data_IF_585704239494
#
_entry.id   IF_585704239494
#
_cell.length_a   1.000
_cell.length_b   1.000
_cell.length_c   1.000
_cell.angle_alpha   90.00
_cell.angle_beta   90.00
_cell.angle_gamma   90.00
#
_symmetry.space_group_name_H-M   'P 1'
#
loop_
_entity.id
_entity.type
_entity.pdbx_description
1 polymer ?
#
# COMPACT_ATOMS: atom_id res chain seq x y z
N UNK A 1 12.12 -0.70 -29.00
CA UNK A 1 10.88 -1.20 -28.13
C UNK A 1 10.53 -2.99 -27.93
N UNK A 2 11.96 -3.69 -29.05
CA UNK A 2 11.57 -4.65 -28.96
C UNK A 2 12.30 -5.55 -26.89
N UNK A 3 12.98 -4.56 -26.58
CA UNK A 3 13.92 -4.79 -25.26
C UNK A 3 12.82 -4.67 -23.93
N UNK A 4 12.04 -3.85 -24.29
CA UNK A 4 11.12 -3.25 -23.32
C UNK A 4 10.07 -4.49 -22.98
N UNK A 5 9.39 -4.93 -24.17
CA UNK A 5 8.67 -5.54 -24.01
C UNK A 5 8.38 -7.44 -23.91
N UNK A 6 10.31 -7.72 -23.85
CA UNK A 6 11.35 -8.73 -23.49
C UNK A 6 11.38 -8.57 -22.00
N UNK A 7 11.83 -7.77 -21.54
CA UNK A 7 11.86 -7.12 -20.19
C UNK A 7 10.75 -7.36 -19.45
N UNK A 8 9.58 -6.56 -19.97
CA UNK A 8 8.05 -6.66 -19.09
C UNK A 8 7.84 -8.04 -19.35
N UNK A 9 7.86 -9.36 -20.14
CA UNK A 9 7.39 -10.36 -20.20
C UNK A 9 8.10 -11.15 -18.97
N UNK A 10 9.42 -10.96 -19.12
CA UNK A 10 10.46 -12.10 -17.99
C UNK A 10 10.01 -11.19 -16.59
N UNK A 11 10.05 -9.81 -16.75
CA UNK A 11 9.15 -9.36 -15.21
C UNK A 11 7.78 -10.14 -14.65
N UNK A 12 6.56 -10.57 -15.54
CA UNK A 12 5.85 -11.16 -15.66
C UNK A 12 5.92 -12.05 -15.35
N UNK A 13 6.73 -13.38 -16.60
CA UNK A 13 6.74 -14.58 -15.76
C UNK A 13 7.13 -14.78 -14.43
N UNK A 14 8.39 -14.12 -14.29
CA UNK A 14 8.90 -14.40 -13.00
C UNK A 14 7.88 -14.11 -11.33
N UNK A 15 7.23 -12.70 -11.60
CA UNK A 15 5.93 -12.37 -10.56
C UNK A 15 4.89 -13.84 -10.73
N UNK A 16 4.82 -14.51 -11.60
CA UNK A 16 3.73 -15.35 -11.47
C UNK A 16 4.08 -16.71 -11.03
N UNK A 17 5.61 -16.86 -11.49
CA UNK A 17 6.17 -18.16 -10.95
C UNK A 17 6.59 -18.17 -9.57
N UNK A 18 6.91 -16.97 -8.74
CA UNK A 18 7.69 -16.81 -7.83
C UNK A 18 6.44 -16.56 -6.83
N UNK A 19 5.26 -15.74 -7.15
CA UNK A 19 4.55 -15.47 -5.83
C UNK A 19 3.02 -15.69 -6.87
N UNK A 20 2.58 -16.24 -7.83
CA UNK A 20 1.82 -16.83 -7.82
C UNK A 20 0.34 -15.90 -8.51
N UNK A 21 0.66 -14.47 -7.90
CA UNK A 21 -0.08 -13.71 -8.63
C UNK A 21 -0.38 -12.99 -9.98
N UNK A 22 -1.38 -12.84 -10.88
CA UNK A 22 -1.39 -12.06 -11.95
C UNK A 22 -0.81 -11.22 -12.21
N UNK A 23 0.53 -11.02 -12.76
CA UNK A 23 1.16 -10.03 -13.16
C UNK A 23 0.75 -8.55 -13.46
N UNK A 24 -0.76 -8.50 -13.67
CA UNK A 24 -1.08 -7.61 -14.90
C UNK A 24 -1.83 -6.78 -13.56
N UNK A 25 -2.75 -7.86 -12.67
CA UNK A 25 -3.08 -7.05 -11.79
C UNK A 25 -2.32 -6.18 -10.97
N UNK A 26 -1.17 -6.71 -10.62
CA UNK A 26 0.06 -6.02 -9.84
C UNK A 26 0.64 -5.15 -10.75
N UNK A 27 0.19 -4.89 -11.61
CA UNK A 27 1.10 -3.91 -12.37
C UNK A 27 0.18 -2.99 -11.86
N UNK A 28 -1.29 -2.80 -12.74
CA UNK A 28 -1.98 -1.91 -12.71
C UNK A 28 -2.68 -1.23 -11.07
N UNK A 29 -1.96 -2.25 -10.20
CA UNK A 29 -1.84 -1.34 -8.59
C UNK A 29 -0.98 -0.73 -8.67
N UNK A 30 0.31 -1.32 -8.65
CA UNK A 30 1.85 -0.55 -8.63
C UNK A 30 1.75 0.69 -9.32
N UNK A 31 2.13 0.50 -10.56
CA UNK A 31 1.83 1.83 -11.51
C UNK A 31 0.78 2.60 -11.54
N UNK A 32 -0.84 2.04 -11.61
CA UNK A 32 -1.84 2.65 -11.32
C UNK A 32 -1.65 3.33 -9.74
N UNK A 33 -1.45 2.76 -8.66
CA UNK A 33 -1.02 3.60 -7.68
C UNK A 33 0.23 4.73 -7.31
N UNK A 34 1.27 4.86 -8.28
CA UNK A 34 2.22 5.88 -8.75
C UNK A 34 2.10 7.02 -8.42
N UNK A 35 0.91 7.56 -9.38
CA UNK A 35 0.42 8.76 -9.45
C UNK A 35 -0.62 9.43 -8.14
N UNK A 36 -0.67 8.40 -7.68
CA UNK A 36 -1.90 9.03 -6.82
C UNK A 36 -0.66 8.94 -5.46
N UNK A 37 -0.33 8.29 -5.19
CA UNK A 37 1.23 8.54 -4.02
C UNK A 37 1.98 9.84 -4.36
N UNK A 38 2.47 10.12 -5.66
CA UNK A 38 3.46 11.35 -5.44
C UNK A 38 2.45 12.60 -5.53
N UNK A 39 1.09 12.09 -6.06
CA UNK A 39 0.43 13.51 -5.31
C UNK A 39 -0.01 13.67 -3.75
N UNK A 40 -0.15 12.47 -3.38
CA UNK A 40 -0.24 12.44 -2.12
C UNK A 40 0.95 12.91 -1.14
N UNK A 41 2.05 12.65 -1.59
CA UNK A 41 3.40 13.31 -1.06
C UNK A 41 3.05 14.92 -1.04
N UNK A 42 2.80 15.23 -2.43
CA UNK A 42 3.04 16.78 -2.38
C UNK A 42 1.86 17.50 -1.79
N UNK A 43 0.66 16.73 -1.71
CA UNK A 43 0.07 17.37 -1.40
C UNK A 43 -0.21 17.55 0.63
N UNK A 44 0.56 16.38 0.68
CA UNK A 44 1.02 16.63 2.50
C UNK A 44 1.91 17.87 2.97
N UNK A 45 2.97 17.78 1.78
CA UNK A 45 4.13 18.84 2.06
C UNK A 45 3.34 20.10 2.04
N UNK A 46 2.59 20.58 0.99
CA UNK A 46 1.40 21.51 0.66
C UNK A 46 1.03 21.84 1.65
N UNK A 47 -0.13 20.84 2.33
CA UNK A 47 -0.70 20.41 3.36
C UNK A 47 0.09 21.41 4.94
N UNK A 48 1.14 20.85 4.96
CA UNK A 48 2.32 21.13 6.56
C UNK A 48 2.46 22.69 6.13
N UNK A 49 2.68 23.01 4.89
CA UNK A 49 3.10 24.20 4.52
C UNK A 49 2.34 25.42 4.86
N UNK A 50 1.13 25.45 4.37
CA UNK A 50 0.02 25.91 4.73
C UNK A 50 -0.99 25.43 6.36
N UNK A 51 -0.13 24.83 7.17
CA UNK A 51 -1.47 24.14 8.57
C UNK A 51 -2.95 23.86 7.91
N UNK A 52 -3.00 23.27 6.82
CA UNK A 52 -3.89 22.40 6.69
C UNK A 52 -4.22 21.15 6.95
N UNK A 53 -4.26 21.01 8.43
CA UNK A 53 -4.49 19.52 8.74
C UNK A 53 -5.35 18.62 8.60
N UNK A 54 -6.24 18.83 7.83
CA UNK A 54 -7.37 17.81 7.24
C UNK A 54 -7.19 17.27 6.31
N UNK A 55 -6.21 18.54 5.16
CA UNK A 55 -5.48 18.11 4.28
C UNK A 55 -4.30 17.30 4.46
N UNK A 56 -3.72 16.92 5.26
CA UNK A 56 -2.35 16.29 5.47
C UNK A 56 -3.16 14.94 6.36
N UNK A 57 -4.25 14.88 6.63
CA UNK A 57 -5.22 13.91 7.11
C UNK A 57 -5.33 12.58 5.90
N UNK A 58 -6.21 13.47 5.05
CA UNK A 58 -6.85 12.66 4.01
C UNK A 58 -5.40 11.83 3.19
N UNK A 59 -4.84 12.85 2.83
CA UNK A 59 -3.65 12.60 1.81
C UNK A 59 -2.83 11.52 2.48
N UNK A 60 -2.47 11.56 3.48
CA UNK A 60 -1.79 10.75 4.88
C UNK A 60 -2.40 9.24 4.69
N UNK A 61 -3.94 9.13 4.59
CA UNK A 61 -4.12 8.21 4.29
C UNK A 61 -4.65 7.32 3.06
N UNK A 62 -4.58 8.42 1.95
CA UNK A 62 -4.15 8.04 0.75
C UNK A 62 -3.15 7.48 0.32
N UNK A 63 -1.67 8.20 0.80
CA UNK A 63 -0.55 7.63 0.78
C UNK A 63 -0.77 5.97 1.84
N UNK A 64 -1.12 5.81 2.54
CA UNK A 64 -1.10 4.59 3.41
C UNK A 64 -1.56 3.62 2.60
N UNK A 65 -2.61 4.03 1.99
CA UNK A 65 -3.45 2.97 1.23
C UNK A 65 -2.82 2.57 -0.30
N UNK A 66 -1.99 3.03 -0.71
CA UNK A 66 -1.67 3.64 -1.91
C UNK A 66 -0.30 2.96 -1.82
N UNK A 67 0.61 2.70 -0.65
CA UNK A 67 1.51 2.17 -0.59
C UNK A 67 1.47 0.43 0.31
N UNK A 68 0.05 0.58 0.75
CA UNK A 68 -0.02 -0.79 1.55
C UNK A 68 -0.58 -1.95 0.35
N UNK A 69 -1.48 -1.21 -0.50
CA UNK A 69 -2.47 -2.14 -1.78
C UNK A 69 -1.42 -3.09 -2.22
N UNK A 70 -0.27 -2.76 -2.89
CA UNK A 70 0.31 -3.93 -3.70
C UNK A 70 0.74 -5.08 -3.48
N UNK A 71 1.00 -4.84 -1.44
CA UNK A 71 1.36 -5.90 -0.59
C UNK A 71 0.64 -6.63 -0.17
N UNK A 72 -0.57 -5.85 0.02
CA UNK A 72 -2.41 -6.43 0.02
C UNK A 72 -2.62 -7.73 -0.75
N UNK A 73 -2.77 -6.85 -1.73
CA UNK A 73 -2.46 -7.99 -2.79
C UNK A 73 -1.10 -8.90 -3.19
N UNK A 74 -0.42 -8.91 -3.38
CA UNK A 74 0.57 -10.14 -2.58
C UNK A 74 0.06 -10.71 -2.00
N UNK A 75 0.26 -10.58 -0.82
CA UNK A 75 -0.49 -10.97 0.32
C UNK A 75 -1.65 -12.02 0.27
N UNK A 76 -2.77 -11.45 -0.15
CA UNK A 76 -3.81 -12.06 -0.47
C UNK A 76 -3.95 -13.01 -1.36
N UNK A 77 -3.17 -13.00 -2.50
CA UNK A 77 -3.31 -13.81 -3.56
C UNK A 77 -1.92 -14.83 -4.49
N UNK A 78 -0.83 -14.39 -3.25
CA UNK A 78 0.39 -14.32 -3.11
C UNK A 78 0.24 -16.47 -3.01
N UNK A 79 1.07 -16.94 -3.06
CA UNK A 79 1.42 -18.59 -2.69
C UNK A 79 2.65 -18.47 -2.06
N UNK A 80 3.46 -17.79 -1.79
CA UNK A 80 4.49 -17.93 -1.24
C UNK A 80 5.07 -16.70 -0.35
N UNK A 81 3.94 -16.09 0.25
CA UNK A 81 4.37 -15.11 1.18
C UNK A 81 4.83 -15.51 2.50
N UNK A 82 6.09 -15.35 2.84
CA UNK A 82 6.70 -15.75 4.19
C UNK A 82 5.79 -15.45 5.26
N UNK A 83 5.70 -16.36 6.17
CA UNK A 83 4.97 -16.57 7.27
C UNK A 83 5.02 -15.28 8.05
N UNK A 84 6.34 -14.61 8.14
CA UNK A 84 6.25 -13.79 9.18
C UNK A 84 5.89 -12.27 8.56
N UNK A 85 5.61 -12.38 7.26
CA UNK A 85 4.80 -11.37 6.84
C UNK A 85 3.41 -11.02 7.38
N UNK A 86 2.58 -12.09 7.46
CA UNK A 86 1.05 -12.32 8.03
C UNK A 86 1.30 -12.45 9.92
N UNK A 87 2.22 -12.46 10.15
CA UNK A 87 2.51 -12.05 11.71
C UNK A 87 2.44 -10.86 11.93
N UNK A 88 3.72 -9.68 11.36
CA UNK A 88 3.90 -8.83 11.19
C UNK A 88 2.53 -7.64 11.24
N UNK A 89 1.70 -7.55 9.56
CA UNK A 89 0.40 -7.37 9.40
C UNK A 89 -0.56 -7.69 10.58
N UNK A 90 -0.74 -8.77 10.87
CA UNK A 90 -1.57 -9.12 12.09
C UNK A 90 -1.62 -8.18 13.59
N UNK A 91 -0.39 -8.45 13.48
CA UNK A 91 0.02 -7.41 14.99
C UNK A 91 -0.49 -6.34 15.00
N UNK A 92 0.14 -5.57 13.47
CA UNK A 92 0.06 -4.10 13.28
C UNK A 92 -1.45 -3.49 13.38
N UNK A 93 -2.21 -4.59 12.41
CA UNK A 93 -3.98 -4.11 12.50
C UNK A 93 -4.64 -4.66 14.28
N UNK A 94 -3.87 -5.65 14.83
CA UNK A 94 -4.48 -5.84 16.02
C UNK A 94 -4.07 -4.34 17.24
N UNK A 95 -2.68 -4.12 16.73
CA UNK A 95 -2.49 -3.04 17.40
C UNK A 95 -2.95 -1.62 17.06
N UNK A 96 -3.31 -1.33 15.91
CA UNK A 96 -3.87 -0.14 15.27
C UNK A 96 -5.57 -0.12 16.05
N UNK A 97 -6.04 -1.34 14.94
CA UNK A 97 -7.45 -1.42 16.19
C UNK A 97 -7.55 -0.95 17.94
N UNK A 98 -6.54 -1.62 18.61
CA UNK A 98 -6.58 -1.63 20.01
C UNK A 98 -6.52 -0.13 20.20
N UNK A 99 -5.51 0.47 19.39
CA UNK A 99 -5.10 2.29 19.53
C UNK A 99 -6.53 3.14 19.30
N UNK A 100 -7.35 2.38 18.10
CA UNK A 100 -8.62 3.47 17.83
C UNK A 100 -9.64 3.23 18.84
N UNK A 101 -9.37 1.41 19.26
CA UNK A 101 -10.79 1.73 20.56
C UNK A 101 -10.36 2.28 21.71
N UNK A 102 -9.27 2.02 22.24
CA UNK A 102 -8.54 2.90 23.97
C UNK A 102 -8.72 4.51 23.23
N UNK A 103 -8.68 5.06 22.27
CA UNK A 103 -8.81 6.71 21.96
C UNK A 103 -10.43 7.07 22.10
N UNK A 104 -10.80 6.18 21.55
CA UNK A 104 -12.55 6.34 21.36
C UNK A 104 -13.07 6.14 22.74
N UNK A 105 -12.66 5.24 23.76
CA UNK A 105 -12.94 4.89 25.20
C UNK A 105 -12.61 6.25 25.92
N UNK A 106 -11.54 6.64 25.96
CA UNK A 106 -11.20 8.34 26.62
C UNK A 106 -11.34 9.57 25.99
N UNK A 107 -11.94 9.31 24.73
CA UNK A 107 -12.74 10.55 24.51
C UNK A 107 -14.50 11.16 24.55
N UNK A 108 -14.46 9.79 25.90
CA UNK A 108 -16.18 10.29 26.39
C UNK A 108 -16.26 10.25 27.70
N UNK A 109 -15.08 10.28 28.53
CA UNK A 109 -14.77 10.46 29.94
C UNK A 109 -14.17 12.11 30.05
#
# INVERSE_FOLDING_TARGET
MHFIIEYLKNWFARIEVDYGVNPVIFAIIYFGGAPFFWLAIYKIITGLKNKKIDQVRIFGIVLGITTIAPFIYVAIFGHNVPFWFWVFGSAILIYTFYNVMSRVKKSQD
#
